data_IF_541309543154
#
_entry.id   IF_541309543154
#
_cell.length_a   1.000
_cell.length_b   1.000
_cell.length_c   1.000
_cell.angle_alpha   90.00
_cell.angle_beta   90.00
_cell.angle_gamma   90.00
#
_symmetry.space_group_name_H-M   'P 1'
#
loop_
_entity.id
_entity.type
_entity.pdbx_description
1 polymer ?
#
# COMPACT_ATOMS: atom_id res chain seq x y z
N UNK A 1 2.53 -6.98 9.14
CA UNK A 1 1.30 -7.43 7.92
C UNK A 1 0.19 -6.50 8.51
N UNK A 2 -0.69 -6.15 9.35
CA UNK A 2 -1.91 -6.13 9.38
C UNK A 2 -2.07 -4.39 9.54
N UNK A 3 -1.13 -3.72 9.97
CA UNK A 3 -1.60 -2.16 9.20
C UNK A 3 -1.70 -1.61 8.14
N UNK A 4 -1.27 -2.15 6.87
CA UNK A 4 -1.53 -1.79 5.84
C UNK A 4 -2.90 -1.98 5.29
N UNK A 5 -3.39 -2.65 5.63
CA UNK A 5 -4.77 -3.43 5.18
C UNK A 5 -5.59 -2.63 5.91
N UNK A 6 -5.38 -2.53 7.22
CA UNK A 6 -6.27 -1.66 7.82
C UNK A 6 -6.21 0.22 7.39
N UNK A 7 -5.22 0.53 7.22
CA UNK A 7 -5.41 1.43 6.31
C UNK A 7 -5.60 1.94 5.00
N UNK A 8 -5.71 0.94 3.45
CA UNK A 8 -5.52 0.83 2.44
C UNK A 8 -7.20 0.91 2.75
N UNK A 9 -7.75 -0.50 3.54
CA UNK A 9 -9.22 -0.83 3.11
C UNK A 9 -9.30 -1.07 1.68
N UNK A 10 -8.79 -2.03 1.04
CA UNK A 10 -9.04 -2.29 -0.45
C UNK A 10 -9.90 -3.33 -0.40
N UNK A 11 -10.70 -2.95 -1.36
CA UNK A 11 -11.77 -3.78 -1.92
C UNK A 11 -11.57 -5.23 -2.56
N UNK A 12 -10.58 -5.46 -2.60
CA UNK A 12 -10.32 -6.74 -2.91
C UNK A 12 -8.83 -7.58 -2.47
N UNK A 13 -8.50 -8.24 -2.26
CA UNK A 13 -7.33 -9.12 -2.08
C UNK A 13 -6.33 -8.41 -2.89
N UNK A 14 -5.05 -8.28 -2.56
CA UNK A 14 -3.83 -7.83 -3.12
C UNK A 14 -2.58 -8.80 -3.01
N UNK A 15 -1.86 -8.89 -3.84
CA UNK A 15 -0.21 -9.55 -3.42
C UNK A 15 0.39 -8.44 -3.09
N UNK A 16 1.33 -9.25 -1.62
CA UNK A 16 2.30 -8.12 -1.29
C UNK A 16 3.39 -9.07 -1.02
N UNK A 17 4.84 -8.54 -1.87
CA UNK A 17 5.83 -9.10 -1.80
C UNK A 17 7.08 -8.03 -1.05
N UNK A 18 7.55 -8.38 -0.21
CA UNK A 18 8.71 -7.77 0.64
C UNK A 18 10.08 -8.03 -0.55
N UNK A 19 10.51 -6.81 -0.05
CA UNK A 19 12.04 -6.80 -1.13
C UNK A 19 13.18 -5.96 -0.57
N UNK A 20 12.63 -6.40 1.01
CA UNK A 20 14.36 -5.77 2.13
C UNK A 20 14.06 -4.55 1.71
N UNK A 21 14.51 -4.33 3.28
CA UNK A 21 15.79 -2.87 3.44
C UNK A 21 14.10 -1.71 3.34
N UNK A 22 13.62 -2.25 3.83
CA UNK A 22 11.87 -1.30 4.41
C UNK A 22 11.02 -1.24 2.68
N UNK A 23 11.41 -1.82 1.95
CA UNK A 23 10.84 -1.62 0.42
C UNK A 23 9.54 -2.73 0.22
N UNK A 24 8.72 -2.70 -0.07
CA UNK A 24 7.17 -3.26 -0.29
C UNK A 24 6.69 -3.41 -1.74
N UNK A 25 6.51 -4.08 -2.79
CA UNK A 25 5.97 -4.54 -3.92
C UNK A 25 4.47 -4.49 -3.69
N UNK A 26 3.58 -3.89 -3.78
CA UNK A 26 2.34 -4.41 -4.16
C UNK A 26 1.29 -4.16 -5.40
N UNK A 27 0.81 -5.65 -5.76
CA UNK A 27 -0.18 -5.66 -7.34
C UNK A 27 -1.37 -5.66 -6.09
N UNK A 28 -2.36 -4.96 -6.66
CA UNK A 28 -3.49 -4.81 -7.15
C UNK A 28 -4.25 -4.93 -8.09
N UNK A 29 -5.55 -5.95 -7.40
CA UNK A 29 -6.33 -6.72 -8.56
C UNK A 29 -7.27 -5.86 -9.35
N UNK A 30 -7.45 -4.71 -8.72
CA UNK A 30 -8.00 -3.37 -9.22
C UNK A 30 -7.39 -2.30 -9.89
N UNK A 31 -7.39 -1.57 -10.50
CA UNK A 31 -7.05 -0.02 -10.62
C UNK A 31 -7.45 1.03 -9.60
N UNK A 32 -8.80 0.87 -9.13
CA UNK A 32 -9.48 1.64 -8.44
C UNK A 32 -8.79 1.63 -6.94
N UNK A 33 -8.41 0.24 -6.18
CA UNK A 33 -7.52 0.70 -5.07
C UNK A 33 -6.14 0.73 -5.14
N UNK A 34 -6.04 0.98 -6.62
CA UNK A 34 -4.28 1.43 -6.48
C UNK A 34 -4.44 3.01 -6.66
N UNK A 35 -5.82 3.67 -7.10
CA UNK A 35 -5.73 4.97 -7.61
C UNK A 35 -5.87 5.47 -6.41
N UNK A 36 -6.78 4.53 -5.64
CA UNK A 36 -7.20 5.39 -3.81
C UNK A 36 -5.80 5.36 -3.07
N UNK A 37 -4.78 4.14 -3.34
CA UNK A 37 -3.69 4.45 -2.66
C UNK A 37 -2.57 5.47 -2.99
N UNK A 38 -2.75 5.31 -4.68
CA UNK A 38 -1.90 7.08 -5.33
C UNK A 38 -2.14 7.77 -4.77
N UNK A 39 -3.52 8.31 -5.04
CA UNK A 39 -4.00 9.26 -5.24
C UNK A 39 -4.18 10.14 -3.65
N UNK A 40 -4.90 9.25 -2.39
CA UNK A 40 -5.05 9.74 -1.32
C UNK A 40 -3.69 9.84 -0.53
N UNK A 41 -2.27 10.23 -0.79
CA UNK A 41 -0.97 10.68 -0.78
C UNK A 41 -0.96 10.52 0.74
N UNK A 42 0.51 10.19 1.48
CA UNK A 42 1.03 10.34 2.80
C UNK A 42 0.05 9.17 3.57
N UNK A 43 0.68 8.20 3.83
CA UNK A 43 0.40 7.49 4.67
C UNK A 43 1.81 7.34 5.60
N UNK A 44 0.83 6.91 6.87
CA UNK A 44 1.88 6.95 8.13
C UNK A 44 1.97 5.57 8.71
N UNK A 45 3.15 4.68 8.14
CA UNK A 45 3.12 3.50 9.25
C UNK A 45 4.26 4.15 10.13
N UNK A 46 3.90 3.62 11.64
CA UNK A 46 4.90 3.16 12.76
C UNK A 46 5.83 4.99 12.73
N UNK A 47 4.80 6.07 12.39
CA UNK A 47 5.82 7.33 12.49
C UNK A 47 6.31 7.46 11.13
N UNK A 48 6.61 6.83 10.23
CA UNK A 48 7.24 6.72 9.21
C UNK A 48 6.57 7.25 7.97
N UNK A 49 6.46 8.02 6.77
CA UNK A 49 5.59 8.47 6.09
C UNK A 49 6.26 7.54 4.53
N UNK A 50 5.02 6.47 4.00
CA UNK A 50 4.91 5.98 2.50
C UNK A 50 5.43 6.56 1.33
N UNK A 51 6.05 6.27 0.63
CA UNK A 51 6.18 7.00 -0.59
C UNK A 51 5.69 5.38 -1.48
N UNK A 52 4.76 6.07 -2.62
CA UNK A 52 4.15 5.24 -3.54
C UNK A 52 4.65 5.47 -4.62
N UNK A 53 5.12 4.72 -5.49
CA UNK A 53 5.64 5.16 -6.75
C UNK A 53 5.19 3.96 -7.96
N UNK A 54 4.42 4.04 -9.09
CA UNK A 54 3.87 3.36 -10.36
C UNK A 54 4.81 2.16 -10.79
#
# INVERSE_FOLDING_TARGET
MNRILLMWKPSRDFQLVDLDNDHVLVKFRNKADFDKVFIKGLWVIYGNYLTVQP
#
